data_IF_721835596667
#
_entry.id   IF_721835596667
#
_cell.length_a   1.000
_cell.length_b   1.000
_cell.length_c   1.000
_cell.angle_alpha   90.00
_cell.angle_beta   90.00
_cell.angle_gamma   90.00
#
_symmetry.space_group_name_H-M   'P 1'
#
loop_
_entity.id
_entity.type
_entity.pdbx_description
1 polymer ?
#
# COMPACT_ATOMS: atom_id res chain seq x y z
N UNK A 1 53.23 2.04 -26.30
CA UNK A 1 51.95 1.95 -26.84
C UNK A 1 50.70 1.21 -26.03
N UNK A 2 49.73 1.28 -24.69
CA UNK A 2 49.74 2.50 -24.48
C UNK A 2 48.94 1.71 -22.96
N UNK A 3 49.66 2.43 -22.55
CA UNK A 3 49.23 1.73 -20.70
C UNK A 3 47.78 3.16 -20.25
N UNK A 4 47.00 2.60 -20.42
CA UNK A 4 45.30 3.27 -19.93
C UNK A 4 45.30 2.85 -18.34
N UNK A 5 46.33 3.56 -17.70
CA UNK A 5 46.01 4.41 -16.31
C UNK A 5 45.33 5.20 -16.38
N UNK A 6 43.83 4.83 -16.03
CA UNK A 6 42.57 5.74 -15.47
C UNK A 6 42.96 6.32 -13.90
N UNK A 7 43.57 7.28 -13.50
CA UNK A 7 43.60 7.78 -12.59
C UNK A 7 42.22 8.06 -11.76
N UNK A 8 42.44 7.84 -10.40
CA UNK A 8 40.83 7.70 -9.91
C UNK A 8 40.83 9.26 -9.16
N UNK A 9 39.58 9.75 -9.95
CA UNK A 9 39.47 11.14 -9.56
C UNK A 9 39.06 11.00 -7.95
N UNK A 10 39.82 11.83 -7.71
CA UNK A 10 39.25 12.20 -5.78
C UNK A 10 39.25 13.81 -5.85
N UNK A 11 38.33 13.99 -5.27
CA UNK A 11 38.12 15.46 -4.76
C UNK A 11 37.95 16.48 -5.52
N UNK A 12 35.89 16.12 -5.73
CA UNK A 12 35.15 17.45 -5.29
C UNK A 12 34.42 17.83 -4.26
N UNK A 13 34.27 18.97 -3.42
CA UNK A 13 33.94 19.30 -2.35
C UNK A 13 32.72 18.56 -1.96
N UNK A 14 32.58 18.12 -0.52
CA UNK A 14 31.14 17.14 -0.49
C UNK A 14 30.18 18.27 -0.90
N UNK A 15 29.24 17.97 -1.74
CA UNK A 15 28.36 18.50 -2.13
C UNK A 15 27.42 19.26 -0.60
N UNK A 16 26.99 20.79 -0.47
CA UNK A 16 26.24 21.28 0.13
C UNK A 16 24.77 20.65 0.41
N UNK A 17 24.39 19.98 -0.55
CA UNK A 17 22.92 19.52 -1.12
C UNK A 17 22.15 20.51 -1.92
N UNK A 18 21.21 20.47 -1.64
CA UNK A 18 20.05 21.10 -2.27
C UNK A 18 19.80 23.07 -1.18
N UNK A 19 19.51 23.71 -1.71
CA UNK A 19 19.24 24.70 -0.99
C UNK A 19 17.48 24.41 -0.52
N UNK A 20 16.93 24.36 0.78
CA UNK A 20 16.00 24.17 1.02
C UNK A 20 14.57 24.56 0.14
N UNK A 21 14.97 26.22 0.03
CA UNK A 21 13.99 27.04 -0.37
C UNK A 21 13.63 26.16 -2.29
N UNK A 22 14.96 25.49 -2.84
CA UNK A 22 14.57 25.24 -4.68
C UNK A 22 14.05 23.64 -3.88
N UNK A 23 14.30 23.13 -2.99
CA UNK A 23 13.48 21.84 -2.27
C UNK A 23 12.20 21.95 -2.03
N UNK A 24 11.79 22.85 -1.51
CA UNK A 24 10.41 22.71 -1.22
C UNK A 24 9.91 23.81 -2.95
N UNK A 25 10.42 24.33 -3.53
CA UNK A 25 9.97 24.16 -4.40
C UNK A 25 9.77 23.17 -5.64
N UNK A 26 10.41 22.61 -5.85
CA UNK A 26 10.64 21.47 -6.58
C UNK A 26 9.42 20.26 -5.93
N UNK A 27 9.51 20.53 -5.16
CA UNK A 27 8.10 19.58 -4.45
C UNK A 27 6.61 20.10 -4.59
N UNK A 28 6.63 21.41 -4.70
CA UNK A 28 5.37 22.36 -5.21
C UNK A 28 5.23 21.62 -6.87
N UNK A 29 6.18 21.99 -7.59
CA UNK A 29 6.39 21.39 -8.97
C UNK A 29 6.06 20.18 -9.45
N UNK A 30 6.40 19.40 -8.98
CA UNK A 30 6.61 17.62 -9.01
C UNK A 30 5.98 16.92 -8.79
N UNK A 31 4.76 17.47 -7.55
CA UNK A 31 4.60 16.94 -6.15
C UNK A 31 5.25 15.87 -5.26
N UNK A 32 4.54 15.14 -4.27
CA UNK A 32 5.46 14.89 -3.11
C UNK A 32 6.15 13.37 -3.86
N UNK A 33 6.89 12.78 -3.38
CA UNK A 33 7.44 11.10 -3.78
C UNK A 33 6.91 10.05 -2.81
N UNK A 34 5.40 10.05 -3.93
CA UNK A 34 4.46 8.54 -3.65
C UNK A 34 4.61 8.07 -4.75
N UNK A 35 4.54 6.90 -4.40
CA UNK A 35 4.24 5.54 -6.04
C UNK A 35 2.55 5.92 -5.23
N UNK A 36 2.28 6.71 -6.86
CA UNK A 36 0.80 7.01 -6.46
C UNK A 36 -0.03 6.17 -6.66
N UNK A 37 -0.82 6.30 -5.67
CA UNK A 37 -2.10 5.74 -5.34
C UNK A 37 -2.57 6.33 -4.25
N UNK A 38 -3.19 7.51 -3.85
CA UNK A 38 -4.13 7.87 -3.15
C UNK A 38 -4.87 8.93 -3.81
N UNK A 39 -5.82 8.38 -4.64
CA UNK A 39 -6.51 9.47 -5.05
C UNK A 39 -7.43 9.95 -3.70
N UNK A 40 -7.09 10.90 -3.03
CA UNK A 40 -7.37 11.33 -1.91
C UNK A 40 -9.28 11.61 -2.40
N UNK A 41 -10.00 11.17 -2.00
CA UNK A 41 -11.38 11.28 -2.80
C UNK A 41 -12.00 12.70 -2.67
N UNK A 42 -12.09 14.04 -3.24
CA UNK A 42 -12.01 14.77 -3.21
C UNK A 42 -14.12 15.20 -2.22
N UNK A 43 -14.43 16.20 -2.09
CA UNK A 43 -15.24 16.83 -1.37
C UNK A 43 -16.62 16.37 -2.52
N UNK A 44 -16.24 16.61 -3.20
CA UNK A 44 -17.03 16.75 -4.39
C UNK A 44 -17.20 15.13 -4.81
N UNK A 45 -16.68 14.40 -4.94
CA UNK A 45 -16.62 12.99 -5.33
C UNK A 45 -17.45 12.13 -4.45
N UNK A 46 -16.78 11.99 -3.26
CA UNK A 46 -18.20 11.62 -1.87
C UNK A 46 -19.64 12.37 -1.93
N UNK A 47 -19.72 13.73 -2.58
CA UNK A 47 -20.99 14.41 -2.43
C UNK A 47 -21.85 13.93 -3.88
N UNK A 48 -20.99 13.77 -4.99
CA UNK A 48 -21.85 12.80 -6.27
C UNK A 48 -22.05 11.46 -6.16
N UNK A 49 -21.32 10.94 -5.37
CA UNK A 49 -21.72 9.58 -5.24
C UNK A 49 -22.52 9.01 -4.12
N UNK A 50 -23.12 10.22 -3.25
CA UNK A 50 -24.49 10.74 -2.64
C UNK A 50 -25.58 10.28 -3.02
N UNK A 51 -25.11 11.64 -4.13
CA UNK A 51 -26.32 12.21 -4.86
C UNK A 51 -27.10 10.68 -5.81
N UNK A 52 -26.14 10.17 -6.01
CA UNK A 52 -26.67 8.74 -7.02
C UNK A 52 -26.78 7.54 -6.13
N UNK A 53 -27.00 7.56 -5.34
CA UNK A 53 -27.71 6.45 -3.88
C UNK A 53 -28.90 6.82 -4.49
N UNK A 54 -29.83 5.35 -4.96
CA UNK A 54 -30.99 5.28 -5.01
C UNK A 54 -32.20 5.66 -4.34
N UNK A 55 -31.82 5.76 -2.81
CA UNK A 55 -32.64 6.29 -1.95
C UNK A 55 -32.96 7.81 -2.10
N UNK A 56 -31.60 8.66 -1.98
CA UNK A 56 -31.50 9.96 -2.72
C UNK A 56 -32.11 10.37 -4.06
N UNK A 57 -31.97 9.40 -4.90
CA UNK A 57 -33.30 9.93 -5.88
C UNK A 57 -35.02 9.91 -5.94
N UNK A 58 -35.06 9.13 -5.03
CA UNK A 58 -36.37 8.57 -4.69
C UNK A 58 -36.81 9.95 -3.74
N UNK A 59 -35.97 10.50 -2.57
CA UNK A 59 -36.54 11.32 -1.88
C UNK A 59 -36.29 12.86 -2.46
N UNK A 60 -35.37 12.92 -3.75
CA UNK A 60 -35.26 14.56 -4.10
C UNK A 60 -36.72 14.40 -5.35
N UNK A 61 -37.03 12.84 -5.74
CA UNK A 61 -38.45 12.65 -6.54
C UNK A 61 -39.70 13.05 -5.63
N UNK A 62 -39.66 12.85 -4.98
CA UNK A 62 -40.72 12.85 -4.12
C UNK A 62 -40.80 14.28 -3.81
N UNK A 63 -39.73 15.14 -3.44
CA UNK A 63 -39.32 16.59 -2.99
C UNK A 63 -40.09 17.48 -4.19
N UNK A 64 -39.81 17.06 -5.44
CA UNK A 64 -40.03 17.79 -6.48
C UNK A 64 -41.31 17.20 -6.70
N UNK A 65 -42.28 16.73 -6.30
CA UNK A 65 -43.45 15.99 -6.54
C UNK A 65 -44.49 17.04 -5.66
N UNK A 66 -43.85 17.22 -4.64
CA UNK A 66 -44.80 18.31 -3.51
C UNK A 66 -44.51 19.50 -4.38
N UNK A 67 -43.28 19.90 -4.34
CA UNK A 67 -43.05 21.44 -5.50
C UNK A 67 -44.06 21.84 -6.28
N UNK A 68 -44.15 20.69 -7.30
CA UNK A 68 -44.96 21.02 -8.56
C UNK A 68 -46.59 20.77 -8.37
N UNK A 69 -46.69 20.43 -6.87
CA UNK A 69 -48.21 20.65 -6.18
C UNK A 69 -48.43 21.61 -5.70
N UNK A 70 -47.60 22.78 -5.44
CA UNK A 70 -47.37 23.97 -4.58
C UNK A 70 -47.48 23.83 -2.87
N UNK A 71 -47.44 22.60 -2.49
CA UNK A 71 -47.25 22.44 -1.27
C UNK A 71 -45.48 22.53 -0.84
N UNK A 72 -45.03 23.59 -1.03
CA UNK A 72 -43.60 24.28 -0.67
C UNK A 72 -43.16 23.69 0.97
N UNK A 73 -44.33 23.44 1.86
CA UNK A 73 -44.35 23.02 3.28
C UNK A 73 -43.19 21.73 3.41
N UNK A 74 -44.19 20.71 2.96
CA UNK A 74 -43.79 19.33 2.92
C UNK A 74 -42.33 19.23 1.71
N UNK A 75 -42.89 20.05 1.00
CA UNK A 75 -41.66 19.87 -0.20
C UNK A 75 -40.22 20.63 0.83
N UNK A 76 -40.22 21.36 1.59
CA UNK A 76 -39.07 22.31 1.97
C UNK A 76 -38.73 21.09 3.46
N UNK A 77 -39.75 20.19 4.13
CA UNK A 77 -39.39 19.55 5.10
C UNK A 77 -38.29 18.52 4.72
N UNK A 78 -38.96 17.86 3.76
CA UNK A 78 -38.17 16.49 2.75
C UNK A 78 -37.08 16.98 2.14
N UNK A 79 -36.63 17.98 1.52
CA UNK A 79 -35.91 18.71 1.05
C UNK A 79 -34.58 19.10 2.09
N UNK A 80 -35.37 19.43 3.39
CA UNK A 80 -34.49 19.72 4.31
C UNK A 80 -33.58 18.50 5.22
N UNK A 81 -34.45 17.37 5.11
CA UNK A 81 -34.17 16.03 5.81
C UNK A 81 -32.76 15.65 4.82
N UNK A 82 -33.33 15.63 3.55
CA UNK A 82 -32.21 15.14 2.50
C UNK A 82 -30.47 16.02 2.54
N UNK A 83 -30.87 17.32 2.75
CA UNK A 83 -29.54 18.08 3.07
C UNK A 83 -28.28 17.42 4.54
N UNK A 84 -29.45 17.14 5.49
CA UNK A 84 -29.15 17.11 6.78
C UNK A 84 -28.24 15.65 6.34
N UNK A 85 -28.94 14.40 5.88
CA UNK A 85 -28.64 13.14 5.85
C UNK A 85 -27.64 12.91 4.95
N UNK A 86 -27.56 14.26 4.04
CA UNK A 86 -26.03 14.48 3.01
C UNK A 86 -25.09 15.06 3.72
N UNK A 87 -25.17 15.50 4.35
CA UNK A 87 -24.05 16.14 5.68
C UNK A 87 -23.70 15.88 6.30
N UNK A 88 -24.44 14.55 7.41
CA UNK A 88 -23.95 13.70 8.32
C UNK A 88 -23.21 12.63 7.43
N UNK A 89 -23.74 12.36 6.12
CA UNK A 89 -22.95 10.89 5.56
C UNK A 89 -21.33 11.51 4.78
N UNK A 90 -21.37 12.56 4.85
CA UNK A 90 -20.12 13.13 4.07
C UNK A 90 -18.85 13.69 5.05
N UNK A 91 -19.78 14.24 6.47
CA UNK A 91 -18.98 14.58 7.35
C UNK A 91 -18.53 13.03 8.20
N UNK A 92 -19.16 11.77 8.11
CA UNK A 92 -18.83 10.62 8.53
C UNK A 92 -17.99 9.76 7.85
N UNK A 93 -18.14 10.08 6.58
CA UNK A 93 -16.91 9.32 5.71
C UNK A 93 -15.54 10.11 6.14
N UNK A 94 -15.40 11.86 5.82
CA UNK A 94 -14.10 12.18 6.06
C UNK A 94 -13.49 12.07 7.23
N UNK A 95 -13.96 11.50 8.62
CA UNK A 95 -13.66 11.53 9.83
C UNK A 95 -13.03 9.79 9.34
N UNK A 96 -13.76 9.07 9.00
CA UNK A 96 -13.39 7.87 8.24
C UNK A 96 -11.69 7.39 7.91
N UNK A 97 -11.76 8.67 6.87
CA UNK A 97 -10.42 8.57 5.45
C UNK A 97 -9.62 9.54 6.83
N UNK A 98 -9.76 10.16 7.42
CA UNK A 98 -9.00 11.06 8.21
C UNK A 98 -8.25 9.89 9.31
N UNK A 99 -8.76 9.26 10.04
CA UNK A 99 -8.54 7.81 10.86
C UNK A 99 -7.55 6.82 10.30
N UNK A 100 -8.07 6.50 9.25
CA UNK A 100 -7.03 5.38 8.10
C UNK A 100 -5.81 6.41 7.54
N UNK A 101 -5.60 7.63 7.47
CA UNK A 101 -4.65 8.30 6.97
C UNK A 101 -3.74 8.55 7.74
N UNK A 102 -4.00 8.84 9.07
CA UNK A 102 -3.41 9.03 10.10
C UNK A 102 -2.67 7.72 10.63
N UNK A 103 -3.20 6.61 11.11
CA UNK A 103 -2.46 5.02 10.62
C UNK A 103 -1.49 5.33 9.59
N UNK A 104 -1.88 5.18 8.34
CA UNK A 104 -0.47 5.52 7.69
C UNK A 104 0.31 6.55 7.62
N UNK A 105 0.44 7.53 8.15
CA UNK A 105 1.42 8.45 8.43
C UNK A 105 2.60 7.83 9.39
N UNK A 106 1.73 7.89 10.63
CA UNK A 106 2.43 7.27 11.33
C UNK A 106 3.52 5.67 10.74
N UNK A 107 3.42 4.84 9.74
CA UNK A 107 4.28 4.04 9.48
C UNK A 107 4.75 4.66 8.17
N UNK A 108 5.04 5.56 8.15
CA UNK A 108 5.85 6.52 6.88
C UNK A 108 7.33 6.04 7.25
N UNK A 109 8.20 5.63 5.84
CA UNK A 109 9.90 5.63 6.95
C UNK A 109 10.39 7.09 6.18
N UNK A 110 11.45 7.42 7.13
CA UNK A 110 11.99 8.79 6.99
C UNK A 110 13.20 8.50 5.87
N UNK A 111 13.69 9.67 5.87
CA UNK A 111 14.90 9.71 4.51
C UNK A 111 16.06 10.94 5.46
N UNK A 112 17.04 10.25 5.69
CA UNK A 112 18.13 11.19 6.22
C UNK A 112 18.55 12.25 4.25
N UNK A 113 18.16 13.64 4.57
CA UNK A 113 18.71 14.09 3.60
C UNK A 113 19.77 15.54 3.53
N UNK A 114 20.37 15.81 2.90
CA UNK A 114 21.68 17.00 2.97
C UNK A 114 21.03 18.25 2.71
N UNK A 115 20.59 19.18 3.14
CA UNK A 115 20.12 20.36 2.13
C UNK A 115 21.00 22.03 3.21
N UNK A 116 21.13 22.59 2.12
CA UNK A 116 22.07 23.70 2.94
C UNK A 116 23.10 23.54 3.32
N UNK A 117 24.31 22.32 3.71
CA UNK A 117 24.89 21.61 4.47
C UNK A 117 24.73 20.98 5.28
N UNK A 118 23.56 21.02 5.76
CA UNK A 118 23.11 19.98 7.01
C UNK A 118 22.34 19.02 6.77
N UNK A 119 22.55 18.04 7.31
CA UNK A 119 22.31 16.90 7.27
C UNK A 119 20.69 16.93 8.13
N UNK A 120 19.35 16.66 7.59
CA UNK A 120 18.04 16.99 8.40
C UNK A 120 17.40 15.83 8.04
N UNK A 121 16.52 14.86 8.80
CA UNK A 121 15.53 13.86 8.79
C UNK A 121 14.71 14.38 7.47
N UNK A 122 13.87 14.16 6.84
CA UNK A 122 12.21 14.47 6.31
C UNK A 122 11.58 13.32 5.90
N UNK A 123 10.54 13.62 5.71
CA UNK A 123 9.51 12.44 5.67
C UNK A 123 10.00 11.80 3.84
N UNK A 124 9.99 10.32 3.84
CA UNK A 124 10.39 10.23 2.80
C UNK A 124 9.59 10.73 1.60
N UNK A 125 8.09 10.60 2.15
CA UNK A 125 7.35 11.92 0.57
C UNK A 125 8.20 13.17 0.15
N UNK A 126 8.95 13.78 1.42
CA UNK A 126 9.18 15.20 0.95
C UNK A 126 10.78 14.89 0.35
N UNK A 127 11.06 14.13 -0.35
CA UNK A 127 12.18 13.87 -1.09
C UNK A 127 12.20 14.32 -2.42
N UNK A 128 13.11 15.11 -3.24
CA UNK A 128 12.80 15.77 -4.73
C UNK A 128 13.99 14.81 -5.09
N UNK A 129 14.12 15.48 -6.56
CA UNK A 129 14.79 15.53 -7.40
C UNK A 129 16.08 16.37 -7.14
N UNK A 130 17.24 15.49 -7.92
CA UNK A 130 18.51 16.05 -6.79
C UNK A 130 19.25 16.23 -5.29
N UNK A 131 18.10 15.41 -4.94
CA UNK A 131 18.21 15.93 -3.33
C UNK A 131 20.03 14.68 -2.79
N UNK A 132 20.25 15.06 -1.81
CA UNK A 132 21.54 14.36 -1.26
C UNK A 132 20.99 13.41 -0.16
N UNK A 133 20.92 12.14 -0.59
CA UNK A 133 20.28 11.23 0.53
C UNK A 133 21.73 10.52 1.33
N UNK A 134 21.33 10.66 2.67
CA UNK A 134 22.76 9.85 3.13
C UNK A 134 22.32 8.87 3.33
N UNK A 135 22.76 7.30 2.80
CA UNK A 135 22.18 6.25 3.17
C UNK A 135 23.40 5.08 4.30
N UNK A 136 23.00 4.50 4.78
CA UNK A 136 23.17 4.09 5.57
C UNK A 136 23.36 2.30 5.69
N UNK A 137 23.59 1.26 6.29
CA UNK A 137 23.12 -0.25 7.00
C UNK A 137 21.33 -0.25 7.46
N UNK A 138 20.64 -0.83 7.04
CA UNK A 138 19.32 -1.06 7.76
C UNK A 138 18.03 0.29 7.03
N UNK A 139 18.70 1.06 6.33
CA UNK A 139 18.00 2.19 5.70
C UNK A 139 17.39 1.55 3.91
N UNK A 140 15.45 1.49 4.26
CA UNK A 140 15.49 1.27 2.89
C UNK A 140 15.65 3.03 1.83
N UNK A 141 15.61 2.90 0.59
CA UNK A 141 16.33 3.40 0.12
C UNK A 141 15.09 4.24 -0.34
N UNK A 142 14.81 5.74 -0.36
CA UNK A 142 13.28 6.27 -0.52
C UNK A 142 13.16 6.92 -1.84
N UNK A 143 14.47 7.24 -2.58
CA UNK A 143 14.32 7.35 -4.40
C UNK A 143 15.13 6.71 -5.42
N UNK A 144 14.89 6.75 -6.24
CA UNK A 144 16.47 6.26 -7.41
C UNK A 144 17.15 7.41 -7.13
N UNK A 145 18.44 7.18 -7.44
CA UNK A 145 19.46 7.73 -7.75
C UNK A 145 20.98 7.26 -8.12
N UNK A 146 22.03 7.98 -8.18
CA UNK A 146 22.94 7.76 -8.43
C UNK A 146 24.10 8.13 -7.00
N UNK A 147 24.94 6.79 -7.15
CA UNK A 147 25.84 7.31 -5.62
C UNK A 147 26.81 7.98 -6.03
N UNK A 148 27.25 9.25 -5.28
CA UNK A 148 28.56 9.75 -5.06
C UNK A 148 29.41 9.24 -4.10
N UNK A 149 29.15 8.85 -3.72
CA UNK A 149 30.15 7.94 -2.41
C UNK A 149 29.32 6.75 -2.09
N UNK A 150 30.38 5.77 -2.35
CA UNK A 150 30.15 4.56 -1.44
C UNK A 150 31.57 3.98 -0.55
N UNK A 151 31.15 3.58 0.64
CA UNK A 151 31.94 3.10 1.10
C UNK A 151 31.47 1.47 1.59
N UNK A 152 31.86 0.55 1.37
CA UNK A 152 31.34 -1.14 1.43
C UNK A 152 29.86 -0.94 1.14
N UNK A 153 29.24 -0.38 0.18
CA UNK A 153 27.84 -0.48 0.12
C UNK A 153 27.19 -1.57 -0.49
N UNK A 154 26.35 -2.39 -0.25
CA UNK A 154 25.53 -3.28 -0.83
C UNK A 154 24.15 -3.10 -0.48
N UNK A 155 23.28 -3.50 -1.47
CA UNK A 155 21.82 -3.64 -1.62
C UNK A 155 21.13 -4.55 -2.02
N UNK A 156 20.20 -4.89 -1.36
CA UNK A 156 18.89 -6.15 -1.41
C UNK A 156 18.27 -5.77 -2.75
N UNK A 157 18.49 -6.07 -3.89
CA UNK A 157 17.66 -5.33 -4.97
C UNK A 157 16.26 -6.29 -5.20
N UNK A 158 16.14 -7.41 -3.98
CA UNK A 158 14.81 -8.64 -4.41
C UNK A 158 13.71 -7.89 -4.51
N UNK A 159 13.40 -6.86 -4.15
CA UNK A 159 11.91 -6.09 -4.73
C UNK A 159 12.15 -5.99 -5.72
N UNK A 160 12.94 -5.70 -6.53
CA UNK A 160 13.16 -5.31 -8.14
C UNK A 160 13.44 -6.29 -9.49
N UNK A 161 14.34 -7.34 -8.43
CA UNK A 161 15.07 -8.21 -9.23
C UNK A 161 14.35 -9.56 -8.92
N UNK A 162 13.65 -10.13 -7.56
CA UNK A 162 13.75 -10.94 -7.22
C UNK A 162 14.72 -12.07 -6.53
N UNK A 163 15.70 -11.28 -6.68
CA UNK A 163 17.42 -12.40 -5.96
C UNK A 163 17.36 -11.28 -5.30
N UNK A 164 18.32 -12.14 -3.98
CA UNK A 164 18.61 -12.14 -3.06
C UNK A 164 19.87 -11.57 -2.25
N UNK A 165 20.93 -12.38 -3.24
CA UNK A 165 22.45 -12.08 -3.33
C UNK A 165 22.54 -10.24 -3.13
N UNK A 166 22.99 -9.62 -2.19
CA UNK A 166 23.28 -8.06 -2.12
C UNK A 166 24.39 -8.06 -3.09
N UNK A 167 23.87 -6.72 -3.79
CA UNK A 167 24.63 -6.35 -5.10
C UNK A 167 25.45 -5.27 -4.39
N UNK A 168 26.78 -5.41 -4.50
CA UNK A 168 28.34 -4.84 -4.11
C UNK A 168 27.96 -3.58 -5.13
N UNK A 169 27.78 -1.87 -4.15
CA UNK A 169 27.38 -0.74 -5.21
C UNK A 169 28.96 0.44 -4.99
N UNK A 170 29.53 0.57 -6.19
CA UNK A 170 30.63 1.43 -6.56
C UNK A 170 30.15 3.07 -6.81
N UNK A 171 30.74 3.83 -6.26
CA UNK A 171 30.28 5.37 -7.04
C UNK A 171 30.15 5.55 -8.46
N UNK A 172 29.22 6.23 -8.79
CA UNK A 172 28.61 6.25 -9.88
C UNK A 172 27.90 5.20 -10.70
N UNK A 173 27.10 4.75 -9.47
CA UNK A 173 26.85 3.47 -9.83
C UNK A 173 24.96 4.15 -9.19
N UNK A 174 23.36 3.54 -10.20
CA UNK A 174 22.46 3.55 -9.81
C UNK A 174 21.93 2.66 -8.50
N UNK A 175 21.21 3.44 -7.77
CA UNK A 175 20.54 2.38 -6.79
C UNK A 175 18.79 2.89 -7.00
N UNK A 176 18.21 2.35 -6.38
CA UNK A 176 16.46 2.10 -6.53
C UNK A 176 15.82 1.94 -5.41
N UNK A 177 14.86 2.51 -5.29
CA UNK A 177 13.79 3.30 -4.56
C UNK A 177 13.22 1.95 -4.02
N UNK A 178 12.97 1.42 -2.58
CA UNK A 178 12.39 0.33 -2.34
C UNK A 178 13.74 -0.75 -2.02
N UNK A 179 14.71 -0.68 -2.14
CA UNK A 179 15.57 -1.15 -2.03
C UNK A 179 16.12 -1.56 -0.37
N UNK A 180 16.98 -2.32 -0.14
CA UNK A 180 17.71 -1.99 1.59
C UNK A 180 19.18 -1.91 1.33
N UNK A 181 19.50 -0.85 1.80
CA UNK A 181 21.02 -0.94 2.68
C UNK A 181 21.35 -2.69 3.55
N UNK A 182 22.19 -3.31 2.49
CA UNK A 182 22.69 -4.47 3.76
C UNK A 182 23.94 -4.22 4.53
N UNK A 183 24.89 -3.46 3.70
CA UNK A 183 26.51 -3.10 4.76
C UNK A 183 26.49 -1.42 4.06
N UNK A 184 27.27 -1.38 4.57
CA UNK A 184 28.23 0.26 4.62
C UNK A 184 27.23 1.48 4.46
N UNK A 185 28.23 2.12 3.71
CA UNK A 185 27.02 3.72 3.81
C UNK A 185 27.57 4.19 2.30
N UNK A 186 26.53 5.22 2.23
CA UNK A 186 27.19 5.86 0.45
C UNK A 186 25.85 7.43 1.05
N UNK A 187 26.79 8.59 0.14
CA UNK A 187 25.55 9.39 -0.41
C UNK A 187 25.28 9.53 -1.92
N UNK A 188 23.86 9.30 -1.89
CA UNK A 188 23.00 9.20 -3.13
C UNK A 188 22.46 10.37 -3.36
N UNK A 189 22.87 10.66 -5.14
CA UNK A 189 22.02 11.82 -4.86
C UNK A 189 21.16 11.50 -6.06
N UNK A 190 19.73 11.57 -5.65
CA UNK A 190 18.45 11.68 -6.26
C UNK A 190 18.32 11.72 -7.76
N UNK A 191 17.87 10.38 -8.77
CA UNK A 191 17.16 10.99 -10.26
C UNK A 191 16.24 10.83 -10.27
N UNK A 192 15.34 9.97 -9.74
CA UNK A 192 13.98 10.09 -10.01
C UNK A 192 13.05 9.84 -8.92
N UNK A 193 11.93 10.58 -8.19
CA UNK A 193 11.15 10.35 -7.33
C UNK A 193 9.59 9.43 -7.68
N UNK A 194 9.18 9.15 -6.86
CA UNK A 194 7.81 8.68 -6.72
C UNK A 194 7.32 7.57 -8.23
N UNK A 195 6.45 7.76 -8.76
CA UNK A 195 6.07 7.43 -10.05
C UNK A 195 7.27 6.98 -10.99
N UNK A 196 8.14 8.07 -10.91
CA UNK A 196 9.46 8.26 -11.87
C UNK A 196 10.21 7.19 -11.52
N UNK A 197 10.55 6.63 -10.42
CA UNK A 197 11.40 5.49 -10.10
C UNK A 197 11.04 4.37 -10.95
N UNK A 198 11.71 3.18 -11.32
CA UNK A 198 11.91 1.91 -11.35
C UNK A 198 10.78 1.26 -11.15
N UNK A 199 10.75 1.22 -9.64
CA UNK A 199 9.61 0.79 -9.05
C UNK A 199 8.29 1.57 -9.41
N UNK A 200 8.39 2.89 -9.29
CA UNK A 200 7.21 3.77 -9.90
C UNK A 200 6.34 3.35 -10.99
N UNK A 201 7.46 2.81 -11.99
CA UNK A 201 7.10 2.53 -13.44
C UNK A 201 6.58 0.78 -13.65
N UNK A 202 7.73 0.22 -12.91
CA UNK A 202 6.21 -1.04 -12.54
C UNK A 202 4.86 -0.87 -11.91
N UNK A 203 4.76 -0.10 -10.49
CA UNK A 203 3.47 -0.09 -10.37
C UNK A 203 2.51 0.92 -11.24
N UNK A 204 3.34 2.09 -12.04
CA UNK A 204 1.98 2.32 -13.28
C UNK A 204 1.88 1.27 -13.90
N UNK A 205 2.64 0.57 -14.43
CA UNK A 205 2.75 -0.68 -15.51
C UNK A 205 1.49 -1.62 -14.79
N UNK A 206 1.53 -1.96 -13.36
CA UNK A 206 0.40 -2.38 -12.68
C UNK A 206 -0.71 -1.63 -12.92
N UNK A 207 -0.38 -0.33 -12.87
CA UNK A 207 -1.94 0.36 -11.73
C UNK A 207 -2.91 0.66 -12.71
N UNK A 208 -2.58 0.36 -14.46
CA UNK A 208 -3.98 -0.29 -15.48
C UNK A 208 -4.08 -1.13 -15.02
N UNK A 209 -4.04 -2.08 -14.58
CA UNK A 209 -4.70 -3.05 -13.43
C UNK A 209 -5.99 -2.45 -12.53
N UNK A 210 -7.12 -2.33 -13.64
CA UNK A 210 -8.24 -1.75 -12.24
C UNK A 210 -8.69 -2.59 -11.58
N UNK A 211 -8.42 -1.81 -10.35
CA UNK A 211 -8.77 -2.35 -8.81
C UNK A 211 -10.40 -2.85 -8.98
N UNK A 212 -10.36 -3.99 -9.37
CA UNK A 212 -11.63 -5.21 -9.45
C UNK A 212 -12.43 -4.57 -8.05
N UNK A 213 -14.15 -4.70 -8.37
CA UNK A 213 -14.65 -4.28 -6.98
C UNK A 213 -14.68 -5.77 -6.24
N UNK A 214 -14.66 -5.68 -4.97
CA UNK A 214 -14.65 -6.64 -4.25
C UNK A 214 -15.91 -8.16 -4.35
N UNK A 215 -16.05 -9.20 -4.66
CA UNK A 215 -16.71 -9.79 -4.85
C UNK A 215 -18.44 -9.48 -4.34
N UNK A 216 -18.35 -9.67 -3.21
CA UNK A 216 -19.52 -9.34 -1.97
C UNK A 216 -19.96 -7.70 -2.24
N UNK A 217 -19.12 -7.03 -2.99
CA UNK A 217 -19.46 -5.46 -3.45
C UNK A 217 -20.26 -5.59 -4.91
N UNK A 218 -19.69 -6.63 -5.39
CA UNK A 218 -20.63 -6.95 -6.58
C UNK A 218 -22.14 -7.55 -6.53
N UNK A 219 -21.75 -8.31 -5.54
CA UNK A 219 -23.52 -9.79 -5.46
C UNK A 219 -24.19 -7.82 -4.15
N UNK A 220 -23.74 -7.40 -3.59
CA UNK A 220 -24.51 -6.30 -3.07
C UNK A 220 -25.22 -5.54 -4.01
N UNK A 221 -24.19 -4.90 -5.27
CA UNK A 221 -24.69 -4.19 -6.12
C UNK A 221 -25.63 -4.86 -7.26
N UNK A 222 -25.86 -5.80 -7.20
CA UNK A 222 -26.77 -6.66 -8.08
C UNK A 222 -28.16 -7.04 -7.32
N UNK A 223 -27.81 -7.81 -5.78
CA UNK A 223 -28.68 -7.68 -4.75
C UNK A 223 -29.74 -6.27 -4.30
N UNK A 224 -29.15 -4.85 -4.78
CA UNK A 224 -28.94 -3.87 -4.55
C UNK A 224 -29.95 -3.48 -5.94
N UNK A 225 -29.51 -3.90 -7.32
CA UNK A 225 -30.55 -3.92 -8.09
C UNK A 225 -31.91 -4.16 -8.23
N UNK A 226 -31.74 -5.59 -7.92
CA UNK A 226 -32.63 -6.57 -7.96
C UNK A 226 -33.64 -5.98 -6.81
N UNK A 227 -33.54 -5.56 -6.15
CA UNK A 227 -34.75 -4.80 -4.77
C UNK A 227 -35.40 -3.87 -5.27
N UNK A 228 -34.22 -3.19 -6.18
CA UNK A 228 -34.67 -1.28 -7.02
C UNK A 228 -35.80 -1.58 -8.04
N UNK A 229 -35.64 -3.00 -8.54
CA UNK A 229 -36.66 -3.32 -9.62
C UNK A 229 -37.58 -4.10 -8.92
N UNK A 230 -37.75 -4.67 -7.88
CA UNK A 230 -39.18 -5.05 -7.51
C UNK A 230 -39.63 -4.58 -6.40
N UNK A 231 -39.07 -2.83 -6.28
CA UNK A 231 -39.56 -1.89 -5.19
C UNK A 231 -40.22 -0.83 -5.81
N UNK A 232 -39.84 -0.91 -7.40
CA UNK A 232 -40.33 0.26 -8.46
C UNK A 232 -41.67 -0.97 -9.05
N UNK A 233 -41.67 -2.04 -9.59
CA UNK A 233 -42.39 -2.84 -9.78
C UNK A 233 -43.63 -3.23 -8.75
N UNK A 234 -43.52 -2.99 -7.55
CA UNK A 234 -44.62 -3.05 -6.40
C UNK A 234 -45.29 -1.43 -6.18
N UNK A 235 -44.36 -0.68 -6.03
CA UNK A 235 -44.24 0.98 -6.46
C UNK A 235 -45.56 1.16 -7.60
N UNK A 236 -45.52 0.40 -8.75
CA UNK A 236 -46.27 0.74 -9.96
C UNK A 236 -47.15 0.16 -10.03
N UNK A 237 -46.98 -1.21 -9.38
CA UNK A 237 -48.40 -1.74 -8.88
C UNK A 237 -49.46 -1.20 -7.88
N UNK A 238 -48.82 -0.14 -7.09
CA UNK A 238 -49.48 0.27 -5.69
C UNK A 238 -50.06 1.15 -6.41
N UNK A 239 -49.25 1.83 -6.97
CA UNK A 239 -49.82 3.31 -7.49
C UNK A 239 -50.96 3.09 -8.75
N UNK A 240 -50.92 2.21 -9.37
CA UNK A 240 -51.53 2.07 -9.88
C UNK A 240 -53.18 0.85 -9.58
N UNK A 241 -52.76 0.48 -8.70
CA UNK A 241 -54.05 0.11 -8.09
C UNK A 241 -54.94 0.96 -7.12
N UNK A 242 -54.27 2.05 -6.42
CA UNK A 242 -54.81 2.96 -5.56
C UNK A 242 -55.09 4.11 -6.64
N UNK A 243 -54.97 4.28 -7.28
CA UNK A 243 -55.29 5.03 -8.77
C UNK A 243 -56.57 4.96 -8.96
N UNK A 244 -56.70 3.84 -9.68
CA UNK A 244 -57.68 2.89 -10.02
C UNK A 244 -59.04 3.44 -8.82
N UNK A 245 -58.46 2.92 -7.78
CA UNK A 245 -59.52 2.37 -6.51
C UNK A 245 -59.87 3.91 -6.00
N UNK A 246 -59.32 4.74 -5.48
CA UNK A 246 -59.32 5.75 -4.81
C UNK A 246 -59.54 7.13 -6.33
N UNK A 247 -58.88 7.65 -6.76
CA UNK A 247 -59.07 8.07 -7.59
C UNK A 247 -57.67 8.93 -7.30
N UNK A 248 -56.99 9.23 -5.92
CA UNK A 248 -55.97 10.21 -5.86
C UNK A 248 -54.78 9.52 -6.26
N UNK A 249 -54.10 9.64 -7.69
CA UNK A 249 -53.05 9.26 -7.88
C UNK A 249 -51.93 10.06 -7.04
N UNK A 250 -51.93 11.18 -6.62
CA UNK A 250 -51.10 11.78 -5.76
C UNK A 250 -50.58 10.72 -4.79
N UNK A 251 -51.58 10.86 -3.59
CA UNK A 251 -51.67 9.91 -2.66
C UNK A 251 -51.16 8.55 -3.32
N UNK A 252 -51.17 7.54 -4.14
CA UNK A 252 -50.94 6.63 -4.51
C UNK A 252 -49.12 6.70 -4.69
N UNK A 253 -49.03 7.60 -5.83
CA UNK A 253 -47.48 7.82 -5.48
C UNK A 253 -46.57 7.96 -4.49
N UNK A 254 -46.91 8.90 -3.95
CA UNK A 254 -46.58 9.10 -2.47
C UNK A 254 -46.79 7.97 -1.89
N UNK A 255 -47.31 7.22 -1.83
CA UNK A 255 -47.68 5.80 -1.21
C UNK A 255 -46.93 4.53 -1.58
N UNK A 256 -46.43 4.93 -3.12
CA UNK A 256 -45.79 3.88 -3.95
C UNK A 256 -44.56 4.66 -3.65
N UNK A 257 -43.84 5.54 -3.33
CA UNK A 257 -41.95 5.82 -3.23
C UNK A 257 -42.24 5.87 -1.77
N UNK A 258 -42.91 5.67 -1.11
CA UNK A 258 -42.77 5.34 0.54
C UNK A 258 -42.39 4.37 1.10
N UNK A 259 -43.48 2.85 -0.25
CA UNK A 259 -43.42 1.62 0.03
C UNK A 259 -41.57 1.47 -0.86
N UNK A 260 -41.71 1.93 -1.80
CA UNK A 260 -40.11 1.76 -2.36
C UNK A 260 -39.07 1.95 -1.12
N UNK A 261 -39.05 3.27 -0.58
CA UNK A 261 -37.83 3.17 0.32
C UNK A 261 -37.96 1.96 1.11
N UNK A 262 -39.08 1.49 1.84
CA UNK A 262 -38.95 0.78 2.99
C UNK A 262 -38.47 -0.96 2.36
N UNK A 263 -38.43 -1.07 1.22
CA UNK A 263 -37.65 -1.93 0.06
C UNK A 263 -36.11 -2.19 0.58
N UNK A 264 -35.64 -0.81 0.02
CA UNK A 264 -34.64 -0.77 -0.46
C UNK A 264 -33.51 -0.79 0.75
N UNK A 265 -32.54 -1.71 0.87
CA UNK A 265 -31.79 -2.21 1.90
C UNK A 265 -30.42 -1.65 2.19
N UNK A 266 -30.88 -0.06 2.74
CA UNK A 266 -29.40 0.75 2.57
C UNK A 266 -28.67 0.61 4.30
N UNK A 267 -28.57 -0.34 4.63
CA UNK A 267 -28.14 -0.80 6.03
C UNK A 267 -27.30 -1.65 5.69
N UNK A 268 -27.42 -2.33 4.27
CA UNK A 268 -26.24 -3.38 4.49
C UNK A 268 -24.90 -3.14 4.00
N UNK A 269 -24.82 -1.51 3.46
CA UNK A 269 -23.13 -1.54 2.73
C UNK A 269 -22.75 -0.91 4.21
N UNK A 270 -23.85 0.05 4.73
CA UNK A 270 -23.25 0.54 6.25
C UNK A 270 -22.49 -0.85 7.37
N UNK A 271 -23.38 -2.16 7.61
CA UNK A 271 -23.19 -3.18 8.09
C UNK A 271 -21.91 -3.54 7.70
N UNK A 272 -21.73 -3.82 6.36
CA UNK A 272 -20.38 -4.34 5.52
C UNK A 272 -19.07 -3.92 6.34
N UNK A 273 -19.61 -2.43 6.00
CA UNK A 273 -18.12 -1.84 6.47
C UNK A 273 -17.28 -2.28 7.83
N UNK A 274 -18.58 -2.22 8.53
CA UNK A 274 -18.13 -2.39 10.04
C UNK A 274 -17.66 -3.73 10.36
N UNK A 275 -18.14 -5.06 9.79
CA UNK A 275 -17.79 -6.23 9.66
C UNK A 275 -16.45 -6.18 9.40
N UNK A 276 -16.42 -5.41 8.08
CA UNK A 276 -14.85 -5.60 7.19
C UNK A 276 -14.15 -4.69 8.44
N UNK A 277 -14.27 -3.70 8.80
CA UNK A 277 -12.94 -3.11 9.88
C UNK A 277 -12.97 -4.04 11.26
N UNK A 278 -14.19 -4.69 11.78
CA UNK A 278 -13.80 -5.59 12.87
C UNK A 278 -13.06 -6.94 12.47
N UNK A 279 -13.53 -7.33 11.28
CA UNK A 279 -11.92 -8.45 10.58
C UNK A 279 -10.79 -7.87 10.39
N UNK A 280 -10.80 -6.72 9.88
CA UNK A 280 -9.28 -6.10 9.70
C UNK A 280 -8.90 -6.17 11.45
N UNK A 281 -9.44 -5.46 12.05
CA UNK A 281 -9.15 -5.22 13.59
C UNK A 281 -8.72 -6.78 14.51
N UNK A 282 -9.55 -8.10 13.97
CA UNK A 282 -8.32 -8.75 14.75
C UNK A 282 -7.43 -9.32 13.72
N UNK A 283 -7.06 -9.26 12.50
CA UNK A 283 -6.16 -9.75 11.50
C UNK A 283 -5.03 -8.86 11.82
N UNK A 284 -5.05 -7.68 12.85
CA UNK A 284 -3.85 -6.89 13.02
C UNK A 284 -3.76 -7.39 14.57
N UNK A 285 -4.70 -8.02 15.15
CA UNK A 285 -3.88 -8.57 16.70
C UNK A 285 -2.95 -10.14 16.24
N UNK A 286 -3.77 -10.61 15.00
CA UNK A 286 -2.92 -11.44 14.58
C UNK A 286 -0.96 -10.94 13.41
N UNK A 287 -0.88 -9.88 13.92
CA UNK A 287 -0.28 -9.24 13.05
C UNK A 287 0.34 -9.05 11.48
N UNK A 288 -1.26 -9.33 11.08
CA UNK A 288 -1.45 -8.88 9.49
C UNK A 288 -2.00 -7.68 9.75
N UNK A 289 -1.25 -6.72 8.67
CA UNK A 289 -2.06 -5.33 8.54
C UNK A 289 -2.64 -5.26 7.09
N UNK A 290 -4.00 -5.28 7.55
CA UNK A 290 -4.97 -4.77 6.14
C UNK A 290 -4.66 -3.53 5.58
N UNK A 291 -4.34 -3.09 4.40
CA UNK A 291 -4.19 -1.78 3.76
C UNK A 291 -5.32 -1.43 3.43
N UNK A 292 -6.52 -2.48 2.64
CA UNK A 292 -7.69 -2.47 2.30
C UNK A 292 -8.70 -3.14 2.53
N UNK A 293 -9.70 -3.11 2.97
CA UNK A 293 -10.96 -3.54 3.60
C UNK A 293 -11.31 -4.68 2.57
N UNK A 294 -11.28 -4.77 0.95
CA UNK A 294 -11.54 -5.68 0.20
C UNK A 294 -10.55 -6.80 0.26
N UNK A 295 -9.68 -6.66 0.25
CA UNK A 295 -8.52 -7.75 0.66
C UNK A 295 -9.24 -8.81 1.34
N UNK A 296 -9.60 -8.12 2.39
CA UNK A 296 -10.13 -9.55 3.45
C UNK A 296 -10.89 -10.50 3.00
N UNK A 297 -12.09 -10.03 2.53
CA UNK A 297 -12.85 -11.14 1.80
C UNK A 297 -12.15 -11.73 0.63
N UNK A 298 -11.60 -10.94 -0.59
CA UNK A 298 -10.77 -11.72 -1.69
C UNK A 298 -9.57 -12.72 -0.98
N UNK A 299 -9.30 -12.43 0.04
CA UNK A 299 -8.11 -13.77 0.72
C UNK A 299 -9.11 -15.08 1.23
N UNK A 300 -10.49 -14.75 1.57
CA UNK A 300 -11.38 -15.70 2.19
C UNK A 300 -11.97 -16.63 0.76
N UNK A 301 -11.88 -15.96 -0.32
CA UNK A 301 -12.13 -16.75 -1.84
C UNK A 301 -11.13 -16.92 -2.14
N UNK A 302 -10.10 -16.78 -2.27
CA UNK A 302 -8.87 -17.19 -2.70
C UNK A 302 -8.72 -18.71 -2.70
N UNK A 303 -8.60 -19.12 -4.56
CA UNK A 303 -7.93 -20.52 -4.73
C UNK A 303 -6.73 -20.50 -5.30
N UNK A 304 -5.97 -19.93 -6.01
CA UNK A 304 -5.06 -20.07 -6.16
C UNK A 304 -4.16 -19.27 -5.25
N UNK A 305 -3.08 -19.58 -4.70
CA UNK A 305 -2.17 -18.96 -4.16
C UNK A 305 -0.67 -18.81 -5.14
N UNK A 306 -0.50 -18.02 -5.68
CA UNK A 306 0.72 -17.33 -6.32
C UNK A 306 1.68 -16.40 -5.56
N UNK A 307 2.61 -17.65 -4.56
CA UNK A 307 3.58 -17.40 -4.32
C UNK A 307 5.13 -17.28 -4.38
N UNK A 308 5.61 -15.69 -3.91
CA UNK A 308 6.80 -15.39 -4.54
C UNK A 308 7.68 -16.59 -3.78
N UNK A 309 9.10 -16.96 -4.17
CA UNK A 309 9.63 -17.43 -2.96
C UNK A 309 10.36 -17.08 -2.58
N UNK A 310 11.59 -15.73 -2.80
CA UNK A 310 12.32 -15.41 -1.96
C UNK A 310 12.10 -14.40 -1.06
N UNK A 311 11.64 -14.52 0.51
CA UNK A 311 11.55 -13.43 1.31
C UNK A 311 9.96 -13.62 1.17
N UNK A 312 9.15 -14.72 0.82
CA UNK A 312 7.82 -15.19 1.15
C UNK A 312 7.76 -16.25 1.99
N UNK A 313 8.25 -17.58 0.74
CA UNK A 313 8.22 -18.79 1.04
C UNK A 313 9.94 -19.08 2.31
N UNK A 314 11.02 -18.44 1.56
CA UNK A 314 12.04 -18.18 1.90
C UNK A 314 12.06 -17.32 3.39
N UNK A 315 12.85 -17.64 3.96
CA UNK A 315 13.24 -16.36 5.03
C UNK A 315 14.53 -15.38 4.85
N UNK A 316 14.60 -15.28 3.38
CA UNK A 316 15.41 -14.35 2.49
C UNK A 316 16.78 -14.41 3.23
N UNK A 317 17.12 -15.66 3.88
CA UNK A 317 18.85 -15.74 4.60
C UNK A 317 19.27 -16.78 4.17
N UNK A 318 20.64 -16.91 4.08
CA UNK A 318 21.23 -17.82 3.75
C UNK A 318 21.66 -18.82 4.74
N UNK A 319 21.63 -20.31 4.75
CA UNK A 319 21.78 -21.39 5.86
C UNK A 319 22.68 -21.98 5.31
N UNK A 320 23.55 -23.29 5.92
CA UNK A 320 23.96 -23.84 5.64
C UNK A 320 23.16 -25.38 5.20
N UNK A 321 22.87 -25.76 4.16
CA UNK A 321 22.19 -26.39 4.24
C UNK A 321 22.17 -28.23 4.29
N UNK A 322 23.70 -28.24 4.01
CA UNK A 322 24.61 -29.59 4.57
C UNK A 322 25.93 -29.59 4.26
N UNK A 323 26.19 -30.30 5.30
CA UNK A 323 27.70 -30.39 5.15
C UNK A 323 28.81 -31.89 5.04
N UNK A 324 29.51 -32.06 4.12
CA UNK A 324 30.29 -33.48 3.78
C UNK A 324 31.63 -33.56 4.12
N UNK A 325 31.51 -34.61 4.57
CA UNK A 325 33.04 -35.35 5.04
C UNK A 325 33.08 -36.67 4.19
N UNK A 326 34.09 -36.83 3.22
CA UNK A 326 34.61 -38.01 2.77
C UNK A 326 33.24 -38.54 2.08
N UNK A 327 32.49 -39.97 2.98
CA UNK A 327 31.22 -40.51 2.64
C UNK A 327 30.38 -39.90 3.36
N UNK A 328 30.15 -39.28 4.79
CA UNK A 328 29.05 -38.71 5.13
C UNK A 328 28.75 -37.16 5.28
N UNK A 329 27.24 -37.48 5.22
CA UNK A 329 26.50 -36.04 4.54
C UNK A 329 25.68 -36.24 5.62
N UNK A 330 25.81 -34.77 5.96
CA UNK A 330 25.17 -34.38 7.47
C UNK A 330 23.91 -33.11 6.50
N UNK A 331 22.27 -33.55 6.87
CA UNK A 331 21.77 -32.15 5.95
C UNK A 331 21.22 -31.35 7.45
N UNK A 332 21.22 -30.38 7.38
CA UNK A 332 21.08 -29.01 8.85
C UNK A 332 20.08 -28.50 8.69
N UNK A 333 19.09 -28.84 7.27
CA UNK A 333 17.92 -28.09 7.66
C UNK A 333 16.64 -28.95 8.22
N UNK A 334 17.24 -30.18 8.35
CA UNK A 334 16.14 -31.27 8.98
C UNK A 334 15.74 -31.05 10.64
N UNK A 335 14.63 -31.66 10.96
CA UNK A 335 14.45 -31.43 12.24
C UNK A 335 15.76 -31.67 13.72
N UNK A 336 16.03 -32.27 13.08
CA UNK A 336 17.88 -32.68 14.34
C UNK A 336 18.75 -31.11 14.36
N UNK A 337 18.16 -30.06 13.93
CA UNK A 337 18.93 -29.35 13.66
C UNK A 337 18.43 -28.03 15.16
N UNK A 338 17.98 -28.52 16.31
CA UNK A 338 17.40 -27.71 17.18
C UNK A 338 18.35 -28.13 18.27
N UNK A 339 19.52 -27.66 18.02
CA UNK A 339 20.75 -27.01 19.33
C UNK A 339 22.12 -26.90 18.63
N UNK A 340 22.93 -26.19 19.45
CA UNK A 340 24.22 -25.83 18.91
C UNK A 340 25.29 -26.85 19.42
N UNK A 341 24.73 -27.79 20.19
CA UNK A 341 25.41 -29.34 20.65
C UNK A 341 25.60 -30.35 20.45
N UNK A 342 24.96 -30.38 19.42
CA UNK A 342 25.10 -31.81 18.02
C UNK A 342 25.59 -31.97 16.79
N UNK A 343 26.51 -31.49 16.69
CA UNK A 343 27.32 -31.15 15.57
C UNK A 343 28.13 -32.53 15.93
N UNK A 344 28.07 -33.63 14.91
CA UNK A 344 28.78 -34.91 14.92
C UNK A 344 30.54 -34.55 14.52
N UNK A 345 31.47 -35.19 15.75
CA UNK A 345 32.86 -34.73 15.68
C UNK A 345 33.36 -34.92 14.46
N UNK A 346 33.20 -35.82 13.40
CA UNK A 346 33.42 -35.61 12.03
C UNK A 346 33.11 -34.64 11.14
N UNK A 347 32.33 -33.69 11.73
CA UNK A 347 32.46 -32.13 10.40
C UNK A 347 32.29 -31.02 11.48
N UNK A 348 33.01 -31.01 12.99
CA UNK A 348 33.52 -29.59 13.59
C UNK A 348 34.63 -29.26 12.60
N UNK A 349 35.71 -30.01 12.38
CA UNK A 349 37.31 -30.08 11.46
C UNK A 349 36.58 -28.72 10.19
N UNK A 350 35.54 -29.03 9.63
CA UNK A 350 35.13 -28.97 8.32
C UNK A 350 34.28 -27.21 8.55
N UNK A 351 34.04 -27.27 9.54
CA UNK A 351 33.33 -26.06 9.72
C UNK A 351 34.20 -25.25 10.58
N UNK A 352 35.08 -25.58 11.05
CA UNK A 352 36.08 -24.78 11.76
C UNK A 352 36.94 -23.92 10.53
N UNK A 353 37.37 -24.95 9.85
CA UNK A 353 38.46 -24.59 8.70
C UNK A 353 37.66 -23.27 7.59
N UNK A 354 35.93 -23.59 7.93
CA UNK A 354 34.84 -22.28 6.98
C UNK A 354 35.18 -21.14 7.76
N UNK A 355 34.92 -21.18 8.89
CA UNK A 355 34.83 -19.88 10.02
C UNK A 355 36.33 -19.17 9.79
N UNK A 356 37.71 -19.83 9.99
CA UNK A 356 38.65 -19.90 10.21
C UNK A 356 39.52 -19.31 9.10
N UNK A 357 38.69 -19.46 7.35
CA UNK A 357 39.01 -19.00 5.86
C UNK A 357 37.58 -18.01 5.61
N UNK A 358 36.82 -17.38 6.60
CA UNK A 358 35.88 -16.53 6.33
C UNK A 358 36.50 -15.40 7.39
N UNK A 359 35.69 -14.19 6.65
CA UNK A 359 36.32 -12.86 8.12
C UNK A 359 35.77 -12.89 9.07
N UNK A 360 36.02 -12.04 9.72
CA UNK A 360 36.20 -12.22 11.70
C UNK A 360 34.72 -11.63 11.58
N UNK A 361 34.67 -10.40 10.78
CA UNK A 361 33.19 -10.13 10.62
C UNK A 361 33.00 -9.73 9.43
N UNK A 362 32.35 -10.92 8.88
CA UNK A 362 31.29 -10.76 7.62
C UNK A 362 30.19 -10.19 7.01
N UNK A 363 30.24 -10.09 5.35
CA UNK A 363 29.37 -9.13 5.42
C UNK A 363 28.80 -10.25 4.22
N UNK A 364 29.62 -11.16 3.61
CA UNK A 364 28.90 -12.13 2.81
C UNK A 364 27.82 -13.08 3.48
N UNK A 365 26.47 -13.29 2.36
CA UNK A 365 25.98 -13.89 3.48
C UNK A 365 26.09 -15.58 3.63
N UNK A 366 26.69 -16.12 2.87
CA UNK A 366 27.21 -17.63 3.03
C UNK A 366 28.39 -17.40 4.40
N UNK A 367 29.19 -16.54 4.41
CA UNK A 367 30.22 -16.38 5.63
C UNK A 367 29.39 -16.03 6.95
N UNK A 368 28.79 -15.18 7.12
CA UNK A 368 27.50 -15.19 7.99
C UNK A 368 26.45 -16.79 8.13
N UNK A 369 26.52 -17.24 7.34
CA UNK A 369 25.75 -18.91 7.62
C UNK A 369 26.36 -19.43 8.28
N UNK A 370 28.12 -19.48 8.02
CA UNK A 370 29.03 -20.76 8.64
C UNK A 370 29.05 -20.02 10.13
N UNK A 371 29.27 -19.03 10.40
CA UNK A 371 29.61 -18.26 11.42
C UNK A 371 28.39 -18.45 12.43
N UNK A 372 27.28 -18.13 12.05
CA UNK A 372 25.94 -18.55 12.63
C UNK A 372 25.72 -20.16 12.46
N UNK A 373 26.14 -20.87 12.15
CA UNK A 373 26.48 -22.11 12.87
C UNK A 373 26.89 -23.00 13.61
N UNK A 374 28.35 -22.23 13.42
CA UNK A 374 29.49 -22.28 14.65
C UNK A 374 28.94 -21.75 15.65
N UNK A 375 28.10 -21.46 16.21
CA UNK A 375 28.37 -20.37 17.45
C UNK A 375 28.40 -19.23 17.38
#
# INVERSE_FOLDING_TARGET
MSTYQSEPAQASTPPTGLDPAVAAQRLREEGPNELGVSQRRTLRDMAWDVVREPMFLLLLGAGAIYLAMGDAHEALILLGFVVVIMAITVLQERRTDQALNALRDLSSPRALVVRGGVAQRVAGREVVREDLLMIAEGDRISADGCLWQAHELATDESMLTGESEPVPKQPGQPVFAGTLVVSGQGLLQVSAVGQHTELGRIGQSLGTIALQASPLREEMALLTRRLLFIGLALCALLVGLLGWLRGDWLQAVLSGITLAMGVLPQELPVIMIVFLALAARRLATQQVLTRRLNAIETLGQTTVLCVDKTGTLTQNRMAVAALSTGQQTLNTLGPMAEGPDSLPEAFHELLEYAVLASEIDPHDPMEQAFHRFAG
#
